data_IF_517950126091
#
_entry.id   IF_517950126091
#
_cell.length_a   1.000
_cell.length_b   1.000
_cell.length_c   1.000
_cell.angle_alpha   90.00
_cell.angle_beta   90.00
_cell.angle_gamma   90.00
#
_symmetry.space_group_name_H-M   'P 1'
#
loop_
_entity.id
_entity.type
_entity.pdbx_description
1 polymer ?
#
# COMPACT_ATOMS: atom_id res chain seq x y z
N UNK A 1 4.65 7.12 0.20
CA UNK A 1 3.82 8.40 0.57
C UNK A 1 2.40 7.87 0.52
N UNK A 2 1.39 8.58 1.02
CA UNK A 2 0.00 8.79 1.45
C UNK A 2 -0.35 9.89 1.21
N UNK A 3 -1.29 10.32 0.16
CA UNK A 3 -1.97 11.74 -0.86
C UNK A 3 -3.36 11.96 -0.15
N UNK A 4 -4.18 12.36 0.44
CA UNK A 4 -5.89 12.63 0.70
C UNK A 4 -6.48 13.35 -0.49
N UNK A 5 -7.38 12.18 -1.44
CA UNK A 5 -7.61 13.05 -2.44
C UNK A 5 -8.70 13.99 -2.36
N UNK A 6 -8.95 14.43 -1.01
CA UNK A 6 -10.12 15.49 -0.41
C UNK A 6 -9.22 16.46 -0.45
N UNK A 7 -8.58 16.81 0.73
CA UNK A 7 -8.10 17.63 1.03
C UNK A 7 -6.37 18.15 0.32
N UNK A 8 -5.82 16.57 -0.69
CA UNK A 8 -4.57 16.91 -0.86
C UNK A 8 -3.31 16.93 -0.25
N UNK A 9 -3.25 16.76 0.96
CA UNK A 9 -2.56 16.91 2.03
C UNK A 9 -1.98 15.47 1.75
N UNK A 10 -0.30 15.46 1.70
CA UNK A 10 0.55 14.40 1.43
C UNK A 10 0.92 14.08 3.08
N UNK A 11 1.43 12.66 3.50
CA UNK A 11 1.63 11.97 5.00
C UNK A 11 2.95 10.85 4.09
N UNK A 12 4.30 11.11 4.79
CA UNK A 12 5.33 10.09 4.68
C UNK A 12 4.31 9.09 5.45
N UNK A 13 4.51 8.20 5.00
CA UNK A 13 4.14 6.48 5.39
C UNK A 13 5.53 5.45 5.00
N UNK A 14 6.31 5.27 6.56
CA UNK A 14 7.01 4.00 6.50
C UNK A 14 5.84 2.57 6.84
N UNK A 15 5.66 2.09 5.93
CA UNK A 15 5.30 0.57 5.85
C UNK A 15 6.51 -0.51 6.64
N UNK A 16 6.62 -0.37 8.13
CA UNK A 16 7.42 -1.29 8.22
C UNK A 16 7.46 -2.73 8.45
N UNK A 17 6.07 -3.43 7.72
CA UNK A 17 5.92 -4.51 7.44
C UNK A 17 4.12 -4.32 7.07
N UNK A 18 3.91 -5.41 6.29
CA UNK A 18 2.32 -5.76 5.55
C UNK A 18 1.82 -6.53 6.71
N UNK A 19 1.11 -5.84 7.53
CA UNK A 19 0.16 -6.69 8.53
C UNK A 19 -1.07 -7.43 7.47
N UNK A 20 -1.29 -8.61 7.15
CA UNK A 20 -1.63 -9.71 6.42
C UNK A 20 -1.19 -9.98 5.21
N UNK A 21 -2.55 -10.65 4.06
CA UNK A 21 -2.04 -11.12 2.68
C UNK A 21 -2.05 -9.93 2.08
N UNK A 22 -1.13 -9.97 1.31
CA UNK A 22 -0.16 -8.96 0.26
C UNK A 22 -0.76 -9.22 -0.73
N UNK A 23 -1.20 -10.35 -1.21
CA UNK A 23 -2.40 -10.68 -2.64
C UNK A 23 -3.51 -10.19 -2.47
N UNK A 24 -4.11 -9.82 -1.21
CA UNK A 24 -6.04 -9.48 -1.53
C UNK A 24 -5.98 -8.74 -0.68
N UNK A 25 -5.12 -7.75 0.06
CA UNK A 25 -5.46 -7.03 1.13
C UNK A 25 -5.93 -5.88 0.87
N UNK A 26 -7.02 -4.99 1.34
CA UNK A 26 -7.15 -3.66 1.27
C UNK A 26 -6.72 -2.78 2.13
N UNK A 27 -6.01 -1.80 2.19
CA UNK A 27 -5.72 -0.59 2.85
C UNK A 27 -7.07 0.36 3.37
N UNK A 28 -7.06 0.14 4.87
CA UNK A 28 -7.39 1.45 5.06
C UNK A 28 -6.55 3.08 5.36
N UNK A 29 -7.17 4.00 4.42
CA UNK A 29 -6.43 5.36 5.21
C UNK A 29 -7.66 6.45 6.00
N UNK A 30 -6.80 6.56 7.14
CA UNK A 30 -7.97 7.89 8.09
C UNK A 30 -7.10 8.70 7.35
N UNK A 31 -8.01 10.28 6.98
CA UNK A 31 -6.86 11.50 7.07
C UNK A 31 -7.60 11.93 8.18
N UNK A 32 -6.50 12.36 9.14
CA UNK A 32 -6.79 12.97 10.31
C UNK A 32 -7.40 14.45 10.67
N UNK A 33 -7.22 14.96 9.18
CA UNK A 33 -7.44 16.70 8.32
C UNK A 33 -9.25 16.16 8.15
N UNK A 34 -9.53 15.71 7.53
CA UNK A 34 -11.11 15.69 7.01
C UNK A 34 -11.60 14.72 7.66
N UNK A 35 -10.85 13.78 8.53
CA UNK A 35 -11.80 12.75 9.28
C UNK A 35 -12.84 12.23 8.15
N UNK A 36 -11.81 11.98 7.04
CA UNK A 36 -12.63 10.92 6.06
C UNK A 36 -11.54 9.78 5.95
N UNK A 37 -12.15 8.45 5.66
CA UNK A 37 -12.07 7.23 5.40
C UNK A 37 -11.57 6.73 4.08
N UNK A 38 -10.69 6.50 3.32
CA UNK A 38 -10.02 5.81 2.12
C UNK A 38 -9.57 4.69 2.06
N UNK A 39 -10.59 3.59 1.01
CA UNK A 39 -9.75 2.40 0.90
C UNK A 39 -9.33 2.36 -0.10
N UNK A 40 -8.08 1.28 -0.33
CA UNK A 40 -7.00 0.84 -1.11
C UNK A 40 -6.66 -0.29 -1.24
N UNK A 41 -7.58 -1.21 -2.39
CA UNK A 41 -7.43 -2.50 -2.85
C UNK A 41 -5.91 -2.43 -3.75
N UNK A 42 -5.41 -3.45 -3.42
CA UNK A 42 -3.85 -4.31 -3.90
C UNK A 42 -4.55 -5.09 -5.13
N UNK A 43 -4.31 -4.61 -6.33
CA UNK A 43 -4.56 -5.00 -7.37
C UNK A 43 -3.87 -5.71 -7.89
N UNK A 44 -2.82 -5.77 -7.79
CA UNK A 44 -1.45 -6.70 -8.22
C UNK A 44 -0.19 -6.42 -6.99
N UNK A 45 0.35 -7.48 -6.69
CA UNK A 45 1.76 -7.69 -5.97
C UNK A 45 2.74 -8.04 -7.07
N UNK A 46 3.99 -6.83 -7.36
CA UNK A 46 4.88 -7.38 -8.76
C UNK A 46 5.90 -8.14 -7.73
N UNK A 47 5.97 -9.44 -7.76
CA UNK A 47 7.12 -9.97 -7.34
C UNK A 47 8.17 -9.55 -8.02
N UNK A 48 9.52 -9.40 -6.49
CA UNK A 48 10.94 -8.32 -7.47
C UNK A 48 11.65 -10.28 -7.63
N UNK A 49 12.26 -10.21 -8.81
CA UNK A 49 13.21 -10.93 -9.40
C UNK A 49 14.66 -11.10 -8.51
N UNK A 50 14.05 -11.76 -7.38
CA UNK A 50 15.07 -12.82 -6.64
C UNK A 50 16.18 -13.44 -7.70
N UNK A 51 17.09 -12.88 -8.28
CA UNK A 51 17.68 -13.90 -9.22
C UNK A 51 18.47 -15.43 -8.34
N UNK A 52 18.09 -16.38 -8.77
CA UNK A 52 18.10 -17.46 -8.76
C UNK A 52 17.63 -18.75 -9.54
N UNK A 53 18.27 -19.46 -10.15
CA UNK A 53 17.51 -20.78 -11.05
C UNK A 53 17.71 -20.61 -12.60
N UNK A 54 18.93 -21.24 -12.58
CA UNK A 54 18.75 -21.99 -13.98
C UNK A 54 18.42 -23.16 -14.29
N UNK A 55 18.43 -23.56 -15.41
CA UNK A 55 18.30 -24.34 -16.36
C UNK A 55 17.06 -24.85 -16.13
N UNK A 56 16.91 -26.40 -17.39
CA UNK A 56 17.65 -26.56 -18.59
C UNK A 56 17.87 -25.98 -19.85
#
# INVERSE_FOLDING_TARGET
>A
MAKCTNCGKTTEKRTAEIVGDPSNGSFQHVCHSCQLVTWWNVLDVLETPDGSGGSP
#
